data_IF_389471256056
#
_entry.id   IF_389471256056
#
_cell.length_a   1.000
_cell.length_b   1.000
_cell.length_c   1.000
_cell.angle_alpha   90.00
_cell.angle_beta   90.00
_cell.angle_gamma   90.00
#
_symmetry.space_group_name_H-M   'P 1'
#
loop_
_entity.id
_entity.type
_entity.pdbx_description
1 polymer ?
#
# COMPACT_ATOMS: atom_id res chain seq x y z
N UNK A 1 30.05 -21.02 18.09
CA UNK A 1 28.82 -21.51 17.68
C UNK A 1 27.89 -20.75 17.43
N UNK A 2 27.41 -19.69 16.54
CA UNK A 2 27.23 -18.62 16.44
C UNK A 2 25.62 -18.43 16.84
N UNK A 3 25.29 -17.65 17.66
CA UNK A 3 23.92 -17.20 18.41
C UNK A 3 23.31 -16.18 17.05
N UNK A 4 23.30 -16.60 15.89
CA UNK A 4 22.94 -15.69 15.06
C UNK A 4 21.65 -15.60 15.51
N UNK A 5 20.44 -14.31 15.53
CA UNK A 5 20.06 -14.07 16.43
C UNK A 5 18.73 -14.64 16.26
N UNK A 6 17.86 -15.37 16.96
CA UNK A 6 16.90 -16.09 16.55
C UNK A 6 15.94 -15.56 16.04
N UNK A 7 15.43 -15.71 14.86
CA UNK A 7 14.49 -14.95 13.56
C UNK A 7 13.21 -15.44 14.79
N UNK A 8 12.68 -14.77 15.72
CA UNK A 8 11.48 -14.80 16.18
C UNK A 8 9.96 -15.23 15.27
N UNK A 9 10.07 -17.09 15.08
CA UNK A 9 9.45 -17.14 14.13
C UNK A 9 8.14 -17.94 14.92
N UNK A 10 7.17 -16.96 14.98
CA UNK A 10 5.98 -17.50 15.17
C UNK A 10 5.24 -18.35 14.41
N UNK A 11 4.32 -19.76 15.26
CA UNK A 11 3.38 -20.20 14.23
C UNK A 11 2.00 -19.05 14.33
N UNK A 12 1.41 -18.89 13.43
CA UNK A 12 0.10 -18.42 12.97
C UNK A 12 -0.85 -19.36 12.49
N UNK A 13 -2.29 -19.37 12.72
CA UNK A 13 -3.19 -20.38 12.03
C UNK A 13 -3.53 -19.49 11.05
N UNK A 14 -3.33 -20.18 9.53
CA UNK A 14 -3.93 -19.47 8.31
C UNK A 14 -5.28 -19.79 7.76
N UNK A 15 -5.91 -20.98 8.25
CA UNK A 15 -7.16 -21.13 8.28
C UNK A 15 -7.26 -22.41 7.83
N UNK A 16 -6.44 -23.25 7.23
CA UNK A 16 -5.82 -24.51 7.10
C UNK A 16 -4.68 -25.30 7.66
N UNK A 17 -3.66 -25.00 8.13
CA UNK A 17 -2.27 -24.97 9.02
C UNK A 17 -1.89 -24.35 9.63
N UNK A 18 -1.07 -24.57 10.42
CA UNK A 18 -0.24 -23.52 11.44
C UNK A 18 1.48 -23.50 10.48
N UNK A 19 1.31 -22.31 10.38
CA UNK A 19 2.64 -21.76 9.31
C UNK A 19 3.74 -21.32 10.10
N UNK A 20 4.86 -21.01 10.08
CA UNK A 20 5.55 -20.61 10.54
C UNK A 20 5.94 -19.15 10.07
N UNK A 21 5.20 -17.66 10.56
CA UNK A 21 5.16 -16.49 10.23
C UNK A 21 6.89 -15.97 11.33
N UNK A 22 7.52 -15.50 10.07
CA UNK A 22 8.65 -14.35 10.40
C UNK A 22 7.58 -13.12 10.85
N UNK A 23 7.72 -12.33 11.58
CA UNK A 23 7.12 -11.43 12.30
C UNK A 23 8.07 -10.20 11.80
N UNK A 24 8.87 -10.06 11.47
CA UNK A 24 10.03 -8.84 11.36
C UNK A 24 9.60 -8.89 9.48
N UNK A 25 9.86 -10.38 8.60
CA UNK A 25 9.47 -10.34 7.61
C UNK A 25 8.26 -9.80 7.08
N UNK A 26 7.06 -10.20 7.84
CA UNK A 26 5.64 -10.22 7.09
C UNK A 26 5.38 -8.65 7.85
N UNK A 27 6.29 -8.05 9.23
CA UNK A 27 6.06 -6.37 8.85
C UNK A 27 6.71 -5.51 7.59
N UNK A 28 8.21 -6.13 7.43
CA UNK A 28 8.38 -5.44 6.15
C UNK A 28 7.92 -5.31 5.13
N UNK A 29 7.06 -6.33 4.71
CA UNK A 29 6.48 -7.09 3.45
C UNK A 29 4.89 -5.78 3.54
N UNK A 30 3.86 -5.81 5.38
CA UNK A 30 3.37 -4.89 5.16
C UNK A 30 3.42 -3.18 4.96
N UNK A 31 4.68 -2.78 5.06
CA UNK A 31 5.19 -1.74 5.20
C UNK A 31 5.62 -1.39 3.82
N UNK A 32 6.10 -1.62 3.05
CA UNK A 32 6.27 -2.26 1.12
C UNK A 32 4.86 -1.63 0.38
N UNK A 33 3.97 -2.72 1.19
CA UNK A 33 2.67 -2.66 0.61
C UNK A 33 1.89 -1.05 0.77
N UNK A 34 1.96 -0.84 2.07
CA UNK A 34 1.69 0.42 2.78
C UNK A 34 2.37 1.64 1.37
N UNK A 35 3.69 1.44 1.41
CA UNK A 35 4.13 2.38 0.80
C UNK A 35 3.81 2.35 -0.86
N UNK A 36 3.83 1.46 -1.61
CA UNK A 36 3.26 1.23 -2.60
C UNK A 36 1.60 1.85 -2.76
N UNK A 37 0.91 0.98 -2.21
CA UNK A 37 -0.68 1.92 -1.95
C UNK A 37 -0.43 3.43 -1.16
N UNK A 38 0.38 3.78 -0.72
CA UNK A 38 0.44 5.12 -0.83
C UNK A 38 0.81 5.80 -1.69
N UNK A 39 2.15 5.59 -2.82
CA UNK A 39 2.41 5.72 -3.71
C UNK A 39 1.28 6.41 -4.87
N UNK A 40 0.46 4.69 -5.09
CA UNK A 40 -0.62 4.83 -5.83
C UNK A 40 -1.54 5.54 -5.73
N UNK A 41 -1.85 5.58 -4.28
CA UNK A 41 -2.93 7.02 -3.66
C UNK A 41 -2.55 7.98 -3.80
N UNK A 42 -1.47 8.53 -3.77
CA UNK A 42 -1.37 9.84 -4.05
C UNK A 42 -1.04 10.11 -5.29
N UNK A 43 -0.32 8.99 -6.35
CA UNK A 43 -0.53 9.81 -7.93
C UNK A 43 -2.47 9.59 -8.17
N UNK A 44 -3.21 8.59 -7.14
CA UNK A 44 -4.45 8.93 -7.49
C UNK A 44 -5.24 10.19 -7.11
N UNK A 45 -4.91 10.89 -6.18
CA UNK A 45 -5.21 12.18 -5.77
C UNK A 45 -4.96 12.72 -6.65
N UNK A 46 -5.87 13.83 -7.46
CA UNK A 46 -6.10 14.54 -8.55
C UNK A 46 -5.92 15.90 -8.00
N UNK A 47 -5.30 16.64 -8.13
CA UNK A 47 -5.18 18.09 -7.90
C UNK A 47 -6.39 18.84 -7.88
N UNK A 48 -7.07 19.33 -7.05
CA UNK A 48 -7.99 20.12 -6.73
C UNK A 48 -8.23 20.92 -8.55
N UNK A 49 -7.07 21.55 -9.11
CA UNK A 49 -7.04 22.41 -10.49
C UNK A 49 -8.07 20.55 -11.13
N UNK A 50 -7.39 19.64 -11.60
CA UNK A 50 -7.58 18.24 -12.28
C UNK A 50 -9.28 18.44 -11.50
N UNK A 51 -9.51 18.22 -10.75
CA UNK A 51 -10.74 18.08 -10.20
C UNK A 51 -12.19 19.19 -10.93
N UNK A 52 -11.53 20.53 -10.56
CA UNK A 52 -12.26 21.61 -11.62
C UNK A 52 -12.54 21.03 -13.01
N UNK A 53 -11.29 21.12 -13.52
CA UNK A 53 -11.04 20.85 -15.21
C UNK A 53 -11.95 19.85 -15.55
N UNK A 54 -12.25 18.40 -14.96
CA UNK A 54 -12.84 17.50 -15.32
C UNK A 54 -14.54 17.67 -14.81
N UNK A 55 -14.73 18.36 -14.04
CA UNK A 55 -15.93 19.03 -13.20
C UNK A 55 -16.33 19.74 -15.09
N UNK A 56 -15.66 20.68 -14.93
CA UNK A 56 -15.85 21.81 -16.72
C UNK A 56 -16.45 20.54 -17.73
N UNK A 57 -15.23 19.78 -17.49
CA UNK A 57 -15.55 18.60 -18.81
C UNK A 57 -16.88 18.18 -19.00
N UNK A 58 -17.26 17.55 -17.75
CA UNK A 58 -18.52 16.87 -17.24
C UNK A 58 -19.93 17.64 -17.87
N UNK A 59 -19.78 18.96 -17.59
CA UNK A 59 -20.97 20.01 -17.64
C UNK A 59 -20.74 20.73 -19.18
N UNK A 60 -20.48 20.00 -19.98
CA UNK A 60 -19.79 20.30 -21.40
C UNK A 60 -19.24 21.57 -21.47
N UNK A 61 -18.92 22.14 -20.47
CA UNK A 61 -17.74 23.57 -20.58
C UNK A 61 -16.45 23.36 -21.33
N UNK A 62 -16.45 23.75 -22.65
CA UNK A 62 -14.78 23.53 -22.96
C UNK A 62 -13.73 24.76 -22.27
N UNK A 63 -12.71 23.81 -20.97
CA UNK A 63 -11.98 24.22 -20.59
C UNK A 63 -10.85 25.09 -21.84
N UNK A 64 -11.18 26.46 -21.70
CA UNK A 64 -10.31 27.27 -22.48
C UNK A 64 -8.87 27.66 -21.77
N UNK A 65 -8.48 27.93 -22.40
CA UNK A 65 -6.61 28.08 -21.86
C UNK A 65 -6.37 29.14 -21.62
#
# INVERSE_FOLDING_TARGET
MDSAGAVMTTLYWNGSAFAPVNKTAAKKEAALLRLEAAFMGADAIPSQKHRGLMYLRQNGFAATR
#
